data_IF_318173930120
#
_entry.id   IF_318173930120
#
_cell.length_a   1.000
_cell.length_b   1.000
_cell.length_c   1.000
_cell.angle_alpha   90.00
_cell.angle_beta   90.00
_cell.angle_gamma   90.00
#
_symmetry.space_group_name_H-M   'P 1'
#
loop_
_entity.id
_entity.type
_entity.pdbx_description
1 polymer ?
#
# COMPACT_ATOMS: atom_id res chain seq x y z
N UNK A 1 -17.64 -3.36 -25.16
CA UNK A 1 -17.66 -2.00 -24.74
C UNK A 1 -16.04 -1.76 -25.28
N UNK A 2 -15.46 -0.69 -25.96
CA UNK A 2 -13.92 -0.46 -25.77
C UNK A 2 -13.12 0.20 -24.60
N UNK A 3 -12.29 -0.03 -23.89
CA UNK A 3 -12.03 0.47 -22.90
C UNK A 3 -11.16 1.52 -23.17
N UNK A 4 -11.78 2.79 -22.56
CA UNK A 4 -10.89 4.07 -22.81
C UNK A 4 -9.64 4.13 -21.80
N UNK A 5 -8.77 4.38 -22.82
CA UNK A 5 -7.31 4.79 -22.12
C UNK A 5 -6.78 5.66 -21.26
N UNK A 6 -6.41 6.06 -20.11
CA UNK A 6 -5.87 7.31 -20.13
C UNK A 6 -4.40 7.19 -19.86
N UNK A 7 -3.72 8.42 -20.10
CA UNK A 7 -2.01 8.32 -19.36
C UNK A 7 -2.41 9.44 -18.89
N UNK A 8 -1.13 10.00 -17.77
CA UNK A 8 -0.69 10.59 -17.06
C UNK A 8 0.78 11.62 -17.52
N UNK A 9 0.63 13.28 -17.92
CA UNK A 9 1.91 13.73 -18.52
C UNK A 9 2.09 15.13 -17.83
N UNK A 10 3.27 15.30 -17.94
CA UNK A 10 3.57 16.25 -17.16
C UNK A 10 4.70 17.73 -18.48
N UNK A 11 4.12 18.61 -18.12
CA UNK A 11 4.06 19.85 -18.73
C UNK A 11 5.32 20.40 -17.97
N UNK A 12 5.85 21.29 -18.71
CA UNK A 12 6.69 22.63 -18.20
C UNK A 12 5.94 23.86 -18.75
N UNK A 13 5.63 24.74 -17.70
CA UNK A 13 5.51 26.04 -17.99
C UNK A 13 6.37 27.08 -18.49
N UNK A 14 6.10 28.22 -19.18
CA UNK A 14 7.07 29.36 -19.43
C UNK A 14 8.24 30.28 -18.34
N UNK A 15 7.43 29.62 -17.03
CA UNK A 15 7.77 30.13 -15.71
C UNK A 15 8.72 28.71 -15.08
N UNK A 16 9.37 28.27 -16.11
CA UNK A 16 10.16 26.53 -15.68
C UNK A 16 9.05 25.92 -14.95
N UNK A 17 7.78 26.41 -14.31
CA UNK A 17 7.39 25.58 -13.45
C UNK A 17 6.76 23.84 -14.03
N UNK A 18 6.13 23.59 -13.55
CA UNK A 18 5.72 21.64 -14.20
C UNK A 18 4.11 21.12 -13.00
N UNK A 19 3.62 21.29 -14.76
CA UNK A 19 2.10 21.08 -14.58
C UNK A 19 1.57 19.86 -14.81
N UNK A 20 1.23 19.25 -13.75
CA UNK A 20 0.80 17.50 -14.24
C UNK A 20 -0.54 17.67 -14.36
N UNK A 21 -0.89 16.27 -15.02
CA UNK A 21 -2.63 16.28 -14.81
C UNK A 21 -3.21 15.27 -15.84
N UNK A 22 -4.25 14.30 -16.30
CA UNK A 22 -4.02 13.38 -16.90
C UNK A 22 -5.55 13.38 -18.28
N UNK A 23 -5.28 12.72 -19.28
CA UNK A 23 -5.93 12.56 -20.46
C UNK A 23 -6.26 11.38 -21.45
N UNK A 24 -7.15 11.53 -21.32
CA UNK A 24 -7.44 10.40 -23.01
C UNK A 24 -7.01 10.58 -24.34
N UNK A 25 -6.52 12.40 -24.75
CA UNK A 25 -6.25 12.63 -25.75
C UNK A 25 -5.09 14.02 -25.62
N UNK A 26 -3.62 13.04 -25.40
CA UNK A 26 -2.69 14.21 -24.82
C UNK A 26 -2.64 15.68 -26.24
N UNK A 27 -2.66 15.07 -27.63
CA UNK A 27 -1.89 16.09 -28.31
C UNK A 27 -3.32 17.25 -28.56
N UNK A 28 -4.52 17.23 -28.54
CA UNK A 28 -5.68 17.99 -27.51
C UNK A 28 -5.31 18.65 -26.44
N UNK A 29 -5.31 18.11 -25.57
CA UNK A 29 -4.47 18.46 -23.72
C UNK A 29 -3.94 19.58 -24.29
N UNK A 30 -2.47 19.39 -25.05
CA UNK A 30 -1.64 20.08 -25.34
C UNK A 30 -1.71 21.18 -25.98
N UNK A 31 -2.85 21.20 -26.52
CA UNK A 31 -3.71 22.27 -27.94
C UNK A 31 -4.59 23.41 -27.11
N UNK A 32 -5.07 22.62 -26.17
CA UNK A 32 -6.27 23.66 -25.67
C UNK A 32 -5.68 24.38 -24.65
N UNK A 33 -4.44 23.60 -23.92
CA UNK A 33 -3.45 24.13 -22.90
C UNK A 33 -2.85 25.60 -23.49
N UNK A 34 -2.36 25.50 -24.37
CA UNK A 34 -1.44 26.35 -25.57
C UNK A 34 -2.51 27.65 -25.61
N UNK A 35 -3.23 26.97 -26.33
CA UNK A 35 -4.92 28.04 -26.52
C UNK A 35 -5.17 28.53 -25.34
N UNK A 36 -4.85 28.62 -24.31
CA UNK A 36 -5.68 29.45 -23.16
C UNK A 36 -6.73 28.64 -22.35
N UNK A 37 -7.49 27.50 -23.07
CA UNK A 37 -8.71 27.10 -22.84
C UNK A 37 -8.43 26.20 -21.64
N UNK A 38 -7.02 25.68 -21.45
CA UNK A 38 -6.56 24.84 -20.02
C UNK A 38 -7.34 24.61 -18.93
N UNK A 39 -6.14 24.24 -17.66
CA UNK A 39 -5.89 24.68 -16.68
C UNK A 39 -6.11 26.05 -16.01
N UNK A 40 -6.72 26.44 -14.85
CA UNK A 40 -6.50 27.39 -14.49
C UNK A 40 -4.62 28.38 -14.34
N UNK A 41 -4.21 26.99 -13.48
CA UNK A 41 -2.73 27.03 -13.56
C UNK A 41 -1.88 27.14 -14.80
N UNK A 42 -2.28 26.54 -15.98
CA UNK A 42 -1.40 26.72 -17.37
C UNK A 42 -2.06 28.08 -17.78
N UNK A 43 -3.23 28.10 -18.08
CA UNK A 43 -3.96 29.64 -18.70
C UNK A 43 -3.13 30.93 -18.65
N UNK A 44 -2.07 31.19 -17.79
CA UNK A 44 -1.76 32.49 -17.51
C UNK A 44 -0.01 31.72 -17.60
N UNK A 45 0.49 30.70 -17.75
CA UNK A 45 1.69 29.87 -17.53
C UNK A 45 2.29 29.45 -19.21
N UNK A 46 1.69 30.24 -20.08
CA UNK A 46 2.48 29.77 -21.34
C UNK A 46 3.29 30.67 -22.21
N UNK A 47 3.71 29.58 -23.37
CA UNK A 47 3.34 28.53 -23.66
C UNK A 47 3.81 27.06 -22.83
N UNK A 48 3.39 26.12 -22.85
CA UNK A 48 3.84 24.90 -22.24
C UNK A 48 4.03 23.82 -23.32
N UNK A 49 5.37 22.73 -22.76
CA UNK A 49 5.87 22.41 -23.51
C UNK A 49 5.55 20.77 -22.75
N UNK A 50 5.63 19.71 -23.50
CA UNK A 50 5.57 18.44 -23.08
C UNK A 50 7.26 17.94 -22.90
N UNK A 51 7.07 17.63 -21.54
CA UNK A 51 7.96 16.97 -20.63
C UNK A 51 8.41 15.42 -20.04
N UNK A 52 7.33 15.07 -20.39
CA UNK A 52 6.54 13.43 -19.68
C UNK A 52 5.11 12.99 -19.93
N UNK A 53 5.55 11.34 -20.28
CA UNK A 53 4.54 11.01 -20.45
C UNK A 53 4.38 10.23 -19.36
N UNK A 54 2.91 9.13 -18.98
CA UNK A 54 3.30 7.88 -18.48
C UNK A 54 2.98 6.74 -19.76
N UNK A 55 2.78 5.53 -19.77
CA UNK A 55 2.22 4.29 -20.35
C UNK A 55 1.16 4.53 -19.93
N UNK A 56 -0.11 3.84 -21.35
CA UNK A 56 -1.79 4.19 -21.07
C UNK A 56 -1.71 3.03 -19.70
N UNK A 57 -3.17 3.39 -19.08
CA UNK A 57 -4.15 2.44 -17.94
C UNK A 57 -4.89 3.12 -17.92
N UNK A 58 -5.93 2.59 -17.46
CA UNK A 58 -7.18 2.20 -16.40
C UNK A 58 -7.33 4.00 -16.07
N UNK A 59 -8.30 4.80 -15.94
CA UNK A 59 -8.91 6.46 -15.26
C UNK A 59 -8.28 5.75 -13.76
N UNK A 60 -8.69 4.65 -13.24
CA UNK A 60 -8.58 4.80 -11.46
C UNK A 60 -7.32 4.67 -11.56
N UNK A 61 -5.85 3.61 -12.47
CA UNK A 61 -4.41 3.90 -12.55
C UNK A 61 -4.20 5.60 -12.31
N UNK A 62 -4.65 6.15 -13.42
CA UNK A 62 -4.10 7.33 -14.07
C UNK A 62 -4.27 8.40 -12.51
N UNK A 63 -5.37 8.36 -12.53
CA UNK A 63 -5.74 9.22 -10.91
C UNK A 63 -4.67 8.85 -9.67
N UNK A 64 -4.73 7.60 -9.30
CA UNK A 64 -3.49 7.21 -8.50
C UNK A 64 -2.26 7.60 -8.91
N UNK A 65 -2.02 7.48 -10.14
CA UNK A 65 -0.31 8.21 -10.67
C UNK A 65 -0.65 9.56 -10.30
N UNK A 66 -1.09 10.48 -10.83
CA UNK A 66 -1.29 12.14 -11.01
C UNK A 66 -1.01 12.35 -9.44
N UNK A 67 -2.16 11.64 -8.26
CA UNK A 67 -1.85 12.12 -7.00
C UNK A 67 0.06 12.02 -6.70
N UNK A 68 0.08 10.83 -6.69
CA UNK A 68 1.36 10.24 -6.51
C UNK A 68 2.61 11.35 -6.79
N UNK A 69 2.49 11.70 -8.36
CA UNK A 69 3.62 12.72 -9.05
C UNK A 69 3.32 13.79 -8.30
N UNK A 70 1.64 14.09 -7.91
CA UNK A 70 1.87 15.33 -7.20
C UNK A 70 2.70 15.71 -5.57
N UNK A 71 2.75 15.02 -5.22
CA UNK A 71 3.11 14.32 -3.69
C UNK A 71 5.00 14.52 -3.72
N UNK A 72 5.58 13.91 -5.23
CA UNK A 72 7.07 14.21 -5.27
C UNK A 72 8.04 15.67 -5.62
N UNK A 73 9.18 15.28 -5.14
CA UNK A 73 9.76 16.72 -5.68
C UNK A 73 10.13 16.88 -7.33
N UNK A 74 9.99 18.02 -7.69
CA UNK A 74 10.02 18.00 -8.87
C UNK A 74 10.95 17.37 -9.63
N UNK A 75 12.02 17.61 -9.66
CA UNK A 75 13.51 16.84 -9.97
C UNK A 75 12.79 15.21 -10.15
N UNK A 76 11.87 14.49 -9.19
CA UNK A 76 12.00 12.85 -9.07
C UNK A 76 10.45 12.88 -10.24
N UNK A 77 9.87 14.06 -10.36
CA UNK A 77 8.21 13.80 -11.40
C UNK A 77 8.69 13.14 -12.78
N UNK A 78 9.75 13.29 -13.34
CA UNK A 78 10.00 12.57 -14.16
C UNK A 78 9.90 11.11 -14.19
N UNK A 79 10.46 10.65 -13.24
CA UNK A 79 10.94 9.28 -12.91
C UNK A 79 9.89 8.84 -12.16
N UNK A 80 9.05 9.65 -11.79
CA UNK A 80 7.54 8.93 -11.22
C UNK A 80 6.77 8.66 -11.73
N UNK A 81 6.23 9.70 -12.92
CA UNK A 81 5.53 9.13 -14.64
C UNK A 81 5.82 7.59 -15.08
N UNK A 82 7.48 7.17 -14.78
CA UNK A 82 7.97 6.02 -15.67
C UNK A 82 8.06 5.13 -14.68
N UNK A 83 7.98 5.21 -13.38
CA UNK A 83 8.08 4.36 -12.59
C UNK A 83 6.95 3.08 -11.84
N UNK A 84 6.92 2.07 -12.95
CA UNK A 84 5.66 0.84 -13.37
C UNK A 84 6.23 0.19 -11.68
N UNK A 85 5.49 0.16 -10.95
CA UNK A 85 5.24 -0.64 -9.68
C UNK A 85 4.19 -1.88 -10.17
N UNK A 86 4.13 -2.46 -11.38
CA UNK A 86 3.76 -3.80 -11.69
C UNK A 86 3.75 -4.15 -10.40
N UNK A 87 2.22 -4.84 -9.97
CA UNK A 87 2.26 -5.69 -9.06
C UNK A 87 2.82 -6.77 -8.92
N UNK A 88 2.99 -7.64 -9.26
CA UNK A 88 3.10 -9.07 -10.29
C UNK A 88 5.09 -8.69 -9.86
N UNK A 89 5.81 -7.65 -10.62
CA UNK A 89 7.27 -7.59 -10.48
C UNK A 89 7.48 -7.16 -9.03
N UNK A 90 7.05 -6.64 -8.14
CA UNK A 90 7.06 -6.29 -6.94
C UNK A 90 6.72 -7.08 -5.78
N UNK A 91 6.00 -7.90 -5.99
CA UNK A 91 5.43 -9.12 -5.63
C UNK A 91 6.82 -9.99 -5.38
N UNK A 92 7.55 -10.93 -7.03
CA UNK A 92 8.11 -11.77 -7.26
C UNK A 92 10.10 -11.25 -6.94
N UNK A 93 9.93 -9.97 -6.71
CA UNK A 93 11.01 -9.00 -6.32
C UNK A 93 11.43 -9.50 -4.85
N UNK A 94 9.82 -9.15 -4.00
CA UNK A 94 9.72 -9.40 -2.69
C UNK A 94 10.06 -10.84 -2.01
N UNK A 95 9.46 -11.76 -2.84
CA UNK A 95 9.55 -13.34 -2.67
C UNK A 95 10.85 -13.59 -2.89
N UNK A 96 11.37 -13.25 -4.14
CA UNK A 96 12.98 -13.49 -4.22
C UNK A 96 14.13 -12.76 -3.11
N UNK A 97 13.63 -11.97 -2.59
CA UNK A 97 14.59 -11.33 -1.45
C UNK A 97 14.09 -11.70 -0.06
N UNK A 98 12.93 -12.38 0.23
CA UNK A 98 12.76 -12.94 1.36
C UNK A 98 13.26 -14.32 1.02
N UNK A 99 13.53 -14.87 0.22
CA UNK A 99 14.07 -16.78 -0.09
C UNK A 99 15.63 -16.61 0.20
N UNK A 100 16.20 -15.40 -0.25
CA UNK A 100 17.56 -15.42 -0.22
C UNK A 100 17.66 -14.92 0.93
N UNK A 101 17.17 -14.17 2.31
CA UNK A 101 17.13 -13.60 3.18
C UNK A 101 17.42 -14.73 4.14
N UNK A 102 15.94 -15.86 3.83
CA UNK A 102 15.90 -16.96 4.51
C UNK A 102 17.28 -17.95 4.05
N UNK A 103 17.97 -17.70 3.15
CA UNK A 103 18.91 -18.93 2.71
C UNK A 103 20.41 -18.04 3.61
N UNK A 104 20.28 -16.68 3.29
CA UNK A 104 21.77 -15.98 4.56
C UNK A 104 21.24 -16.16 5.83
N UNK A 105 20.10 -16.46 6.47
CA UNK A 105 20.19 -16.28 7.85
C UNK A 105 20.28 -18.70 8.39
N UNK A 106 19.63 -18.68 7.52
CA UNK A 106 20.25 -20.33 7.38
C UNK A 106 22.31 -20.57 7.71
N UNK A 107 22.43 -19.90 6.89
CA UNK A 107 23.92 -19.88 6.95
C UNK A 107 24.73 -19.28 7.98
N UNK A 108 24.00 -18.50 8.60
CA UNK A 108 24.67 -17.40 10.03
C UNK A 108 24.17 -18.01 10.67
N UNK A 109 23.39 -18.90 11.31
CA UNK A 109 23.04 -19.61 12.44
C UNK A 109 23.78 -20.88 11.97
N UNK A 110 23.99 -21.44 11.36
CA UNK A 110 24.96 -22.65 11.07
C UNK A 110 26.89 -22.19 11.02
N UNK A 111 27.21 -21.12 10.63
CA UNK A 111 28.42 -20.30 11.40
C UNK A 111 28.88 -20.43 12.51
N UNK A 112 27.51 -19.74 13.14
CA UNK A 112 27.08 -19.49 14.63
C UNK A 112 27.70 -20.65 15.43
N UNK A 113 26.95 -22.11 14.93
CA UNK A 113 27.18 -22.98 15.58
C UNK A 113 28.65 -23.98 14.93
N UNK A 114 29.45 -23.63 14.21
CA UNK A 114 30.76 -23.69 14.13
C UNK A 114 31.47 -23.18 14.89
N UNK A 115 31.51 -22.13 15.51
CA UNK A 115 32.29 -20.80 15.86
C UNK A 115 31.50 -21.20 17.34
N UNK A 116 30.62 -21.73 17.95
CA UNK A 116 30.45 -21.92 19.06
C UNK A 116 30.37 -23.86 19.84
N UNK A 117 30.91 -24.27 18.69
CA UNK A 117 30.51 -25.43 18.32
C UNK A 117 31.42 -26.82 19.77
N UNK A 118 32.75 -26.10 19.65
CA UNK A 118 33.93 -27.24 20.44
C UNK A 118 33.62 -26.77 21.91
N UNK A 119 33.00 -26.05 22.35
CA UNK A 119 32.69 -25.48 23.84
C UNK A 119 32.03 -26.50 24.73
N UNK A 120 32.28 -27.89 24.57
CA UNK A 120 31.34 -28.83 25.58
C UNK A 120 32.05 -28.89 26.96
N UNK A 121 31.92 -28.38 27.87
CA UNK A 121 32.02 -28.54 28.95
C UNK A 121 31.54 -30.38 29.80
N UNK A 122 33.02 -30.88 29.89
CA UNK A 122 32.44 -32.67 30.53
C UNK A 122 32.25 -32.47 32.00
N UNK A 123 30.83 -32.44 31.56
CA UNK A 123 30.62 -32.71 33.16
C UNK A 123 31.09 -34.54 33.76
N UNK A 124 31.42 -34.43 34.94
CA UNK A 124 31.97 -35.78 35.57
C UNK A 124 30.54 -36.77 35.83
N UNK A 125 30.92 -37.77 36.16
CA UNK A 125 29.98 -39.01 36.61
C UNK A 125 29.71 -39.27 37.94
N UNK A 126 28.23 -39.18 37.92
CA UNK A 126 27.99 -39.42 39.74
C UNK A 126 26.88 -40.81 39.98
N UNK A 127 26.86 -41.23 40.57
CA UNK A 127 25.94 -42.56 40.85
C UNK A 127 24.39 -42.67 41.19
N UNK A 128 24.07 -44.02 40.75
CA UNK A 128 22.94 -44.74 41.36
C UNK A 128 21.42 -44.25 41.50
N UNK A 129 20.38 -45.28 41.24
CA UNK A 129 19.06 -45.85 41.68
C UNK A 129 17.61 -44.61 41.63
N UNK A 130 16.53 -45.30 41.93
CA UNK A 130 15.98 -46.46 41.26
C UNK A 130 14.79 -46.18 40.98
N UNK A 131 13.74 -47.13 40.38
CA UNK A 131 12.59 -47.73 39.91
C UNK A 131 11.63 -46.90 41.25
N UNK A 132 10.18 -46.25 39.96
CA UNK A 132 8.82 -46.73 40.48
C UNK A 132 7.92 -46.20 39.23
N UNK A 133 7.29 -47.02 38.95
CA UNK A 133 5.83 -46.67 37.65
C UNK A 133 4.38 -46.47 38.59
N UNK A 134 4.04 -45.86 38.05
CA UNK A 134 2.78 -45.34 38.44
C UNK A 134 1.94 -45.07 36.91
N UNK A 135 0.39 -45.61 36.91
CA UNK A 135 -0.50 -45.25 36.16
C UNK A 135 -1.67 -44.85 36.99
N UNK A 136 -2.18 -43.59 35.94
CA UNK A 136 -4.03 -43.58 36.33
C UNK A 136 -4.67 -43.20 35.36
N UNK A 137 -5.79 -43.98 35.12
CA UNK A 137 -7.06 -43.64 34.26
C UNK A 137 -8.12 -43.02 34.78
N UNK A 138 -8.99 -41.97 33.99
CA UNK A 138 -10.82 -41.76 34.01
C UNK A 138 -10.39 -40.37 33.86
N UNK A 139 -11.32 -39.20 32.89
CA UNK A 139 -12.14 -39.95 32.02
C UNK A 139 -13.83 -39.38 32.54
N UNK A 140 -14.19 -38.67 31.81
CA UNK A 140 -15.66 -37.78 32.01
C UNK A 140 -16.21 -37.26 33.07
N UNK A 141 -17.06 -36.45 32.80
CA UNK A 141 -18.04 -35.49 31.71
C UNK A 141 -19.17 -34.52 32.10
N UNK A 142 -19.70 -33.95 31.45
CA UNK A 142 -21.06 -33.39 31.42
C UNK A 142 -21.48 -32.62 32.47
N UNK A 143 -22.17 -31.45 32.77
CA UNK A 143 -23.30 -30.56 31.99
C UNK A 143 -23.34 -29.30 31.61
N UNK A 144 -24.20 -28.89 30.84
CA UNK A 144 -24.30 -27.39 30.89
C UNK A 144 -25.76 -27.06 31.83
N UNK A 145 -25.74 -25.57 32.42
CA UNK A 145 -26.78 -25.27 32.66
C UNK A 145 -27.08 -23.46 32.95
N UNK A 146 -27.51 -22.90 32.63
CA UNK A 146 -27.88 -21.53 32.46
C UNK A 146 -28.67 -20.71 34.35
N UNK A 147 -28.64 -19.38 34.21
CA UNK A 147 -29.43 -18.53 34.72
C UNK A 147 -28.89 -17.45 34.23
N UNK A 148 -30.18 -16.39 34.42
CA UNK A 148 -30.07 -15.06 34.08
C UNK A 148 -29.64 -14.19 35.84
N UNK A 149 -29.44 -12.72 35.77
CA UNK A 149 -30.53 -11.70 35.41
C UNK A 149 -29.81 -9.96 35.23
N UNK A 150 -29.88 -9.08 34.47
CA UNK A 150 -30.11 -7.97 34.82
C UNK A 150 -29.34 -6.99 35.02
N UNK A 151 -29.36 -5.36 34.55
CA UNK A 151 -29.54 -4.10 35.54
C UNK A 151 -28.38 -3.57 34.45
N UNK A 152 -28.50 -2.13 34.11
CA UNK A 152 -29.57 -0.98 34.08
C UNK A 152 -29.10 -0.61 32.32
N UNK A 153 -30.36 0.58 32.04
CA UNK A 153 -30.64 1.53 32.31
C UNK A 153 -29.67 2.73 31.88
N UNK A 154 -29.22 3.95 31.87
CA UNK A 154 -30.06 4.59 30.92
C UNK A 154 -29.66 5.66 29.43
N UNK A 155 -30.25 5.21 28.19
CA UNK A 155 -31.15 6.57 28.04
C UNK A 155 -30.11 8.14 28.10
N UNK A 156 -30.40 9.82 27.33
CA UNK A 156 -30.66 9.74 26.12
C UNK A 156 -30.17 11.01 25.30
N UNK A 157 -30.36 11.75 24.48
CA UNK A 157 -31.28 11.55 23.29
C UNK A 157 -30.84 11.98 21.89
N UNK A 158 -31.10 12.51 20.92
CA UNK A 158 -32.33 13.18 20.45
C UNK A 158 -32.13 15.13 20.64
N UNK A 159 -31.83 15.88 19.42
CA UNK A 159 -32.71 16.50 18.50
C UNK A 159 -31.66 16.34 16.98
N UNK A 160 -32.31 17.09 15.96
CA UNK A 160 -33.44 16.04 14.81
C UNK A 160 -33.93 17.18 13.74
N UNK A 161 -34.11 16.99 12.27
CA UNK A 161 -35.05 18.40 11.92
C UNK A 161 -34.31 19.52 11.01
N UNK A 162 -34.62 19.96 9.92
CA UNK A 162 -34.88 19.27 8.79
C UNK A 162 -34.60 20.17 7.35
N UNK A 163 -35.28 19.40 6.26
CA UNK A 163 -35.54 20.72 4.94
C UNK A 163 -34.65 20.81 3.77
N UNK A 164 -34.77 20.38 2.91
CA UNK A 164 -35.02 20.66 1.38
C UNK A 164 -36.15 22.28 1.05
N UNK A 165 -36.15 22.62 -0.41
CA UNK A 165 -36.09 21.97 -1.60
C UNK A 165 -35.62 23.29 -2.49
N UNK A 166 -35.41 23.19 -4.20
CA UNK A 166 -35.52 23.57 -5.03
C UNK A 166 -35.16 25.44 -5.48
N UNK A 167 -33.87 24.96 -6.82
CA UNK A 167 -34.62 26.08 -7.58
C UNK A 167 -34.38 26.17 -8.91
N UNK A 168 -35.17 26.35 -10.13
CA UNK A 168 -34.53 26.28 -11.49
C UNK A 168 -34.08 27.70 -12.16
N UNK A 169 -33.75 27.27 -13.45
CA UNK A 169 -33.17 28.76 -14.26
C UNK A 169 -31.54 29.17 -14.02
N UNK A 170 -31.14 29.01 -15.21
CA UNK A 170 -31.58 29.48 -16.62
C UNK A 170 -30.98 28.62 -17.68
#
# INVERSE_FOLDING_TARGET
>A
MSERKWLVYLVQCSDQSLYCGITNNLNNRLAVHNAGKGAKYTRSRRPVTLVGVSSEMTMSQALKLEYRVKQVPSSRKKLELTNRKDETIMSIRKELVDAVLKQIKGLTNAIEKMINGDAKPKKAAGKKATKKKSVSKKKAAKRKATVKKASGKAKAGKKAVQKTPEKKEE
#
